data_IF_230961878016
#
_entry.id   IF_230961878016
#
_cell.length_a   1.000
_cell.length_b   1.000
_cell.length_c   1.000
_cell.angle_alpha   90.00
_cell.angle_beta   90.00
_cell.angle_gamma   90.00
#
_symmetry.space_group_name_H-M   'P 1'
#
loop_
_entity.id
_entity.type
_entity.pdbx_description
1 polymer ?
#
# COMPACT_ATOMS: atom_id res chain seq x y z
N UNK A 1 -5.06 19.46 9.34
CA UNK A 1 -4.87 18.74 10.54
C UNK A 1 -4.64 17.41 10.25
N UNK A 2 -3.72 16.95 11.74
CA UNK A 2 -2.79 15.94 11.21
C UNK A 2 -3.26 14.75 12.44
N UNK A 3 -4.22 13.81 12.39
CA UNK A 3 -4.43 13.02 13.37
C UNK A 3 -3.21 11.93 13.65
N UNK A 4 -3.02 11.95 15.02
CA UNK A 4 -2.41 10.99 15.58
C UNK A 4 -2.77 10.21 16.72
N UNK A 5 -2.36 9.11 16.71
CA UNK A 5 -3.00 7.63 17.86
C UNK A 5 -1.88 6.81 18.21
N UNK A 6 -1.42 6.97 19.32
CA UNK A 6 -0.37 6.32 20.67
C UNK A 6 1.34 6.38 19.62
N UNK A 7 0.78 7.89 19.24
CA UNK A 7 2.78 8.29 18.83
C UNK A 7 2.70 7.71 17.25
N UNK A 8 1.84 7.76 16.62
CA UNK A 8 1.43 7.16 15.41
C UNK A 8 0.59 8.45 14.36
N UNK A 9 0.97 8.19 13.59
CA UNK A 9 0.25 9.82 12.34
C UNK A 9 -0.38 9.12 11.20
N UNK A 10 -1.79 9.39 11.22
CA UNK A 10 -2.14 8.71 9.96
C UNK A 10 -1.99 9.62 8.75
N UNK A 11 -1.58 8.94 7.73
CA UNK A 11 -0.95 9.49 6.35
C UNK A 11 -2.10 9.64 5.16
N UNK A 12 -2.60 8.03 5.22
CA UNK A 12 -3.18 7.45 4.46
C UNK A 12 -4.26 6.62 4.05
N UNK A 13 -5.05 6.38 3.74
CA UNK A 13 -6.58 5.29 4.06
C UNK A 13 -6.49 5.04 2.19
N UNK A 14 -6.74 3.73 2.16
CA UNK A 14 -7.31 2.99 1.01
C UNK A 14 -8.57 2.49 0.97
N UNK A 15 -9.51 2.67 0.50
CA UNK A 15 -10.73 2.05 0.51
C UNK A 15 -11.31 1.28 -0.40
N UNK A 16 -12.38 0.46 -0.17
CA UNK A 16 -13.05 -0.40 -1.58
C UNK A 16 -14.64 -0.30 -1.26
N UNK A 17 -14.75 0.65 -1.28
CA UNK A 17 -15.61 1.54 -1.07
C UNK A 17 -16.40 2.83 -1.93
N UNK A 18 -15.00 3.17 -2.55
CA UNK A 18 -15.59 4.42 -3.36
C UNK A 18 -14.59 4.02 -4.13
N UNK A 19 -14.12 5.07 -5.20
CA UNK A 19 -13.23 5.40 -6.84
C UNK A 19 -11.95 4.99 -5.94
N UNK A 20 -11.32 4.39 -6.86
CA UNK A 20 -9.71 3.91 -7.09
C UNK A 20 -8.87 4.88 -6.85
N UNK A 21 -8.68 6.05 -5.91
CA UNK A 21 -7.70 7.35 -6.07
C UNK A 21 -6.36 6.98 -6.06
N UNK A 22 -6.15 5.58 -5.51
CA UNK A 22 -4.41 5.91 -5.35
C UNK A 22 -4.41 4.86 -6.99
N UNK A 23 -4.90 4.23 -7.92
CA UNK A 23 -4.76 3.68 -8.46
C UNK A 23 -5.13 4.70 -10.16
N UNK A 24 -5.03 5.92 -9.65
CA UNK A 24 -5.25 6.80 -11.08
C UNK A 24 -4.11 7.07 -12.24
N UNK A 25 -4.55 6.72 -13.56
CA UNK A 25 -3.84 6.84 -14.38
C UNK A 25 -2.96 7.89 -14.21
N UNK A 26 -2.81 9.06 -13.69
CA UNK A 26 -1.17 10.11 -13.40
C UNK A 26 -1.10 9.92 -12.27
N UNK A 27 -0.85 8.81 -11.53
CA UNK A 27 -0.18 7.92 -10.57
C UNK A 27 -0.24 9.63 -9.30
N UNK A 28 -1.62 10.79 -9.13
CA UNK A 28 -1.23 11.86 -8.80
C UNK A 28 -1.21 11.62 -6.82
N UNK A 29 -2.11 10.45 -6.57
CA UNK A 29 -2.23 10.52 -5.33
C UNK A 29 -0.38 10.40 -4.52
N UNK A 30 -0.06 9.46 -5.21
CA UNK A 30 1.20 9.30 -5.23
C UNK A 30 2.12 9.90 -5.16
N UNK A 31 2.33 10.61 -6.14
CA UNK A 31 3.29 11.62 -6.75
C UNK A 31 3.51 12.84 -6.62
N UNK A 32 1.81 13.79 -6.78
CA UNK A 32 2.09 15.18 -6.97
C UNK A 32 0.95 15.74 -6.14
N UNK A 33 -0.32 15.17 -5.26
CA UNK A 33 -0.94 15.46 -4.38
C UNK A 33 -0.57 15.86 -2.82
N UNK A 34 -1.19 17.45 -3.30
CA UNK A 34 -0.57 18.58 -2.26
C UNK A 34 -1.78 19.48 -1.62
N UNK A 35 -3.04 18.73 -1.80
CA UNK A 35 -3.79 19.40 -1.01
C UNK A 35 -4.60 17.84 -0.09
N UNK A 36 -4.99 17.90 1.34
CA UNK A 36 -5.56 17.04 2.04
C UNK A 36 -6.84 16.72 1.19
N UNK A 37 -7.14 14.90 1.17
CA UNK A 37 -8.57 14.79 0.95
C UNK A 37 -8.88 13.62 1.51
N UNK A 38 -10.55 13.68 1.84
CA UNK A 38 -11.15 12.52 2.70
C UNK A 38 -11.13 12.74 3.95
N UNK A 39 -11.26 11.95 5.03
CA UNK A 39 -11.56 12.02 6.43
C UNK A 39 -10.43 12.04 6.96
N UNK A 40 -9.79 13.43 7.01
CA UNK A 40 -8.41 13.44 7.65
C UNK A 40 -8.41 13.30 9.06
N UNK A 41 -9.34 13.58 9.41
CA UNK A 41 -9.44 13.64 11.26
C UNK A 41 -10.65 11.98 11.78
N UNK A 42 -11.02 11.70 11.02
CA UNK A 42 -11.57 10.05 11.47
C UNK A 42 -10.83 9.17 10.82
N UNK A 43 -10.14 7.80 11.30
CA UNK A 43 -9.83 6.73 10.99
C UNK A 43 -10.33 5.81 10.69
N UNK A 44 -11.69 5.98 11.07
CA UNK A 44 -12.98 4.96 10.61
C UNK A 44 -13.52 4.81 9.70
N UNK A 45 -13.62 5.94 8.73
CA UNK A 45 -14.58 5.88 7.64
C UNK A 45 -13.65 5.02 6.41
N UNK A 46 -14.44 4.24 5.78
CA UNK A 46 -14.43 3.21 4.37
C UNK A 46 -14.43 4.74 3.21
N UNK A 47 -13.41 5.42 3.46
CA UNK A 47 -13.05 6.01 2.03
C UNK A 47 -12.16 7.31 1.77
N UNK A 48 -11.65 7.17 0.98
CA UNK A 48 -10.21 7.00 0.27
C UNK A 48 -9.94 8.48 0.87
N UNK A 49 -8.49 8.54 1.53
CA UNK A 49 -8.37 9.68 2.17
C UNK A 49 -6.60 9.99 2.43
N UNK A 50 -6.13 10.84 2.01
CA UNK A 50 -4.80 11.53 1.98
C UNK A 50 -4.43 12.73 2.75
N UNK A 51 -3.46 12.27 3.94
CA UNK A 51 -3.53 13.94 4.70
C UNK A 51 -1.99 14.25 4.24
N UNK A 52 -1.76 15.84 4.82
CA UNK A 52 -1.11 16.69 3.97
C UNK A 52 0.43 15.91 5.04
N UNK A 53 0.12 14.89 6.13
CA UNK A 53 1.37 14.56 6.48
C UNK A 53 1.84 13.33 5.89
N UNK A 54 1.59 12.62 4.84
CA UNK A 54 2.36 11.94 3.60
C UNK A 54 3.57 12.75 3.14
N UNK A 55 3.33 13.75 2.83
CA UNK A 55 4.29 14.33 2.09
C UNK A 55 5.06 15.27 3.13
N UNK A 56 4.37 15.69 4.11
CA UNK A 56 5.12 16.87 5.25
C UNK A 56 5.88 16.09 6.78
N UNK A 57 5.48 14.90 7.00
CA UNK A 57 5.90 14.26 7.87
C UNK A 57 6.81 13.16 7.85
N UNK A 58 7.92 13.11 8.45
CA UNK A 58 9.07 12.26 8.59
C UNK A 58 9.07 11.22 9.42
N UNK A 59 8.95 10.01 8.97
CA UNK A 59 9.05 8.79 9.89
C UNK A 59 10.06 7.52 9.79
N UNK A 60 10.32 6.81 10.76
CA UNK A 60 11.05 5.81 10.55
C UNK A 60 9.92 4.45 10.19
N UNK A 61 9.02 4.25 10.66
CA UNK A 61 8.71 2.64 10.58
C UNK A 61 6.77 3.42 9.82
N UNK A 62 6.35 2.54 9.38
CA UNK A 62 4.69 2.25 9.16
C UNK A 62 3.92 1.09 9.85
N UNK A 63 3.02 1.59 10.21
CA UNK A 63 1.78 -0.02 10.13
C UNK A 63 0.98 0.07 9.26
N UNK A 64 0.08 -0.66 8.97
CA UNK A 64 -1.50 -0.80 8.55
C UNK A 64 -2.43 -1.52 9.64
N UNK A 65 -3.52 -0.75 9.77
CA UNK A 65 -4.49 -0.95 10.75
C UNK A 65 -5.85 -1.18 9.63
N UNK A 66 -6.79 -1.69 9.88
CA UNK A 66 -8.14 -1.41 9.75
C UNK A 66 -9.17 -0.22 10.23
N UNK A 67 -9.88 0.47 9.42
CA UNK A 67 -10.79 1.00 9.54
C UNK A 67 -11.89 1.10 10.53
N UNK A 68 -12.27 -0.24 10.46
CA UNK A 68 -13.35 -0.76 11.54
C UNK A 68 -12.72 -1.07 12.64
N UNK A 69 -11.24 -1.38 12.53
CA UNK A 69 -10.69 -1.30 14.03
C UNK A 69 -10.41 -0.03 15.18
N UNK A 70 -11.34 0.21 16.25
CA UNK A 70 -11.04 1.50 16.90
C UNK A 70 -9.92 1.49 18.04
N UNK A 71 -9.58 0.05 17.50
CA UNK A 71 -8.15 0.00 18.79
C UNK A 71 -6.40 -0.09 18.02
N UNK A 72 -7.12 0.46 16.38
CA UNK A 72 -5.80 0.56 15.45
C UNK A 72 -4.85 -0.47 15.75
N UNK A 73 -5.62 -1.88 16.15
CA UNK A 73 -4.02 -3.06 16.52
C UNK A 73 -3.31 -2.85 15.01
N UNK A 74 -2.48 -2.95 14.66
CA UNK A 74 -1.17 -3.32 13.90
C UNK A 74 -1.50 -4.41 13.31
N UNK A 75 -2.66 -4.40 11.51
CA UNK A 75 -2.24 -6.03 11.11
C UNK A 75 -0.95 -6.24 10.50
N UNK A 76 -0.06 -5.41 10.04
CA UNK A 76 1.24 -5.25 10.03
C UNK A 76 2.26 -3.94 10.24
N UNK A 77 3.24 -4.12 11.17
CA UNK A 77 4.15 -2.85 11.06
C UNK A 77 5.71 -3.24 11.19
N UNK A 78 6.03 -2.49 10.52
CA UNK A 78 7.41 -2.46 9.57
C UNK A 78 8.33 -2.17 10.86
N UNK A 79 9.23 -3.47 10.95
CA UNK A 79 10.37 -2.51 11.93
C UNK A 79 11.81 -2.00 11.46
N UNK A 80 12.75 -1.08 12.87
CA UNK A 80 13.93 -0.44 12.37
C UNK A 80 13.87 0.51 11.59
N UNK A 81 13.90 0.82 10.49
CA UNK A 81 13.67 1.84 9.32
C UNK A 81 13.74 1.90 8.17
N UNK A 82 12.41 1.79 8.18
CA UNK A 82 12.04 0.96 6.78
C UNK A 82 11.92 2.75 5.77
N UNK A 83 11.66 3.59 6.40
CA UNK A 83 11.47 4.90 5.87
C UNK A 83 12.59 5.97 6.09
N UNK A 84 13.54 5.43 6.34
CA UNK A 84 14.70 5.94 6.61
C UNK A 84 15.24 7.24 6.71
N UNK A 85 14.08 7.95 7.77
CA UNK A 85 13.82 8.84 8.36
C UNK A 85 13.31 10.23 7.05
N UNK A 86 12.80 10.01 6.30
CA UNK A 86 12.11 10.36 4.64
C UNK A 86 10.30 10.44 5.09
N UNK A 87 9.97 11.39 4.79
CA UNK A 87 8.63 11.11 4.48
C UNK A 87 8.13 10.45 3.85
N UNK A 88 7.09 9.97 3.43
CA UNK A 88 6.58 8.81 3.30
C UNK A 88 6.06 8.59 1.21
N UNK A 89 5.74 10.04 1.00
CA UNK A 89 6.16 10.22 -0.02
C UNK A 89 7.57 10.36 -0.94
N UNK A 90 8.31 11.03 -0.13
CA UNK A 90 9.97 10.85 -0.91
C UNK A 90 10.56 9.27 -0.95
N UNK A 91 10.10 8.35 0.45
CA UNK A 91 10.40 6.99 0.28
C UNK A 91 9.46 6.41 -0.79
N UNK A 92 8.34 6.44 -1.12
CA UNK A 92 7.69 5.98 -2.33
C UNK A 92 8.23 6.45 -3.54
N UNK A 93 8.19 7.98 -4.25
CA UNK A 93 8.92 8.45 -5.02
C UNK A 93 10.62 8.15 -5.69
N UNK A 94 11.49 7.59 -4.30
CA UNK A 94 12.56 7.64 -4.25
C UNK A 94 12.84 6.35 -5.42
N UNK A 95 12.34 5.28 -5.83
CA UNK A 95 12.60 4.27 -6.80
C UNK A 95 12.63 4.58 -7.96
N UNK A 96 11.53 5.60 -8.50
CA UNK A 96 11.77 6.19 -9.53
C UNK A 96 10.51 6.88 -9.60
N UNK A 97 9.72 7.37 -10.85
CA UNK A 97 8.87 7.96 -11.10
C UNK A 97 7.75 7.03 -12.45
N UNK A 98 6.71 6.58 -11.91
CA UNK A 98 6.04 5.34 -12.75
C UNK A 98 4.56 5.86 -12.99
N UNK A 99 4.90 7.48 -14.02
CA UNK A 99 3.61 8.21 -14.26
C UNK A 99 4.18 7.82 -15.78
N UNK A 100 2.86 8.32 -16.45
CA UNK A 100 2.43 8.19 -18.17
C UNK A 100 2.84 6.79 -18.96
N UNK A 101 2.39 5.48 -17.68
CA UNK A 101 2.38 4.52 -18.62
C UNK A 101 3.90 3.69 -18.22
N UNK A 102 4.68 4.60 -17.35
CA UNK A 102 6.06 3.43 -17.03
C UNK A 102 5.59 2.75 -16.36
N UNK A 103 5.82 1.25 -16.65
CA UNK A 103 6.05 -0.05 -15.94
C UNK A 103 7.40 0.35 -14.74
N UNK A 104 6.89 -0.14 -13.75
CA UNK A 104 7.57 0.01 -12.73
C UNK A 104 8.85 -0.89 -12.02
N UNK A 105 8.74 -1.59 -12.36
CA UNK A 105 9.43 -3.29 -12.37
C UNK A 105 9.38 -4.29 -12.90
N UNK A 106 10.63 -5.17 -12.85
CA UNK A 106 10.40 -6.35 -13.73
C UNK A 106 10.85 -7.72 -12.90
N UNK A 107 10.01 -8.52 -12.61
CA UNK A 107 10.33 -9.47 -12.05
C UNK A 107 10.66 -9.03 -10.35
N UNK A 108 10.87 -8.12 -9.94
CA UNK A 108 11.13 -7.86 -8.61
C UNK A 108 10.20 -6.48 -7.60
N UNK A 109 10.25 -6.73 -6.91
CA UNK A 109 10.14 -5.19 -5.88
C UNK A 109 11.85 -4.67 -5.83
N UNK A 110 11.13 -3.24 -6.09
CA UNK A 110 12.22 -2.10 -5.93
C UNK A 110 12.99 -1.51 -4.92
N UNK A 111 12.29 -2.18 -3.48
CA UNK A 111 12.60 -2.05 -2.06
C UNK A 111 11.81 -3.09 -1.44
N UNK A 112 12.33 -3.48 -0.38
CA UNK A 112 11.16 -4.02 0.96
C UNK A 112 12.04 -4.35 2.36
N UNK A 113 10.57 -3.86 2.96
CA UNK A 113 11.06 -4.09 4.55
C UNK A 113 10.74 -5.07 5.42
N UNK A 114 11.09 -5.64 6.91
CA UNK A 114 11.00 -6.79 7.47
C UNK A 114 9.58 -6.27 7.93
N UNK A 115 8.36 -7.22 8.45
CA UNK A 115 7.17 -6.68 8.98
C UNK A 115 7.31 -7.82 10.13
N UNK A 116 6.54 -6.91 10.73
CA UNK A 116 5.57 -7.96 12.26
C UNK A 116 4.30 -7.78 11.96
N UNK A 117 3.64 -9.21 11.63
CA UNK A 117 2.16 -9.29 11.63
C UNK A 117 1.64 -9.43 12.66
N UNK A 118 0.48 -8.94 13.29
CA UNK A 118 -0.88 -8.93 14.20
C UNK A 118 -2.06 -8.60 13.80
N UNK A 119 -3.12 -8.87 15.05
CA UNK A 119 -3.93 -8.40 14.87
C UNK A 119 -4.96 -9.25 14.02
N UNK A 120 -6.21 -9.34 13.32
CA UNK A 120 -6.87 -9.72 12.17
C UNK A 120 -6.34 -10.20 10.80
N UNK A 121 -4.78 -9.53 10.81
CA UNK A 121 -4.27 -10.06 9.23
C UNK A 121 -4.41 -11.01 8.24
N UNK A 122 -4.89 -12.42 8.83
CA UNK A 122 -4.95 -13.61 8.01
C UNK A 122 -6.32 -13.75 7.66
N UNK A 123 -7.52 -12.65 8.19
CA UNK A 123 -9.10 -12.53 7.65
C UNK A 123 -8.79 -11.14 7.06
N UNK A 124 -8.03 -10.28 6.34
CA UNK A 124 -8.16 -9.27 6.33
C UNK A 124 -7.65 -8.97 4.49
N UNK A 125 -8.29 -9.03 3.35
CA UNK A 125 -7.94 -8.94 2.10
C UNK A 125 -6.61 -8.37 1.95
N UNK A 126 -5.46 -8.42 1.03
CA UNK A 126 -4.28 -7.82 0.86
C UNK A 126 -3.27 -8.79 1.51
N UNK A 127 -3.75 -9.34 2.05
CA UNK A 127 -2.80 -10.40 3.45
C UNK A 127 -2.74 -11.84 3.02
N UNK A 128 -3.36 -12.33 2.31
CA UNK A 128 -3.27 -13.68 1.73
C UNK A 128 -2.00 -14.26 1.46
N UNK A 129 -0.95 -13.72 1.17
CA UNK A 129 0.61 -13.76 0.70
C UNK A 129 1.39 -13.73 1.85
N UNK A 130 0.94 -13.14 3.00
CA UNK A 130 1.38 -12.78 4.19
C UNK A 130 2.46 -13.82 4.96
N UNK A 131 2.12 -15.29 4.28
CA UNK A 131 2.64 -16.32 5.29
C UNK A 131 3.50 -17.38 4.16
N UNK A 132 3.41 -16.43 3.05
CA UNK A 132 3.88 -17.21 1.41
C UNK A 132 5.40 -16.46 1.35
N UNK A 133 6.19 -17.69 0.67
CA UNK A 133 7.70 -17.32 0.56
C UNK A 133 8.09 -17.48 -1.18
N UNK A 134 8.13 -16.86 -1.68
CA UNK A 134 8.40 -15.98 -2.89
C UNK A 134 9.63 -16.22 -3.63
N UNK A 135 9.29 -16.07 -5.36
CA UNK A 135 11.28 -15.49 -6.01
C UNK A 135 11.31 -14.14 -5.53
N UNK A 136 10.55 -13.06 -5.82
CA UNK A 136 10.66 -11.84 -5.44
C UNK A 136 10.52 -11.12 -4.23
N UNK A 137 9.61 -11.50 -3.44
CA UNK A 137 9.56 -11.35 -2.19
C UNK A 137 9.03 -12.46 -1.10
N UNK A 138 9.70 -12.48 0.04
CA UNK A 138 9.51 -13.83 1.33
C UNK A 138 8.04 -13.51 2.66
N UNK A 139 7.91 -14.38 3.30
CA UNK A 139 7.00 -13.84 3.81
C UNK A 139 7.59 -12.63 5.04
N UNK A 140 6.65 -12.23 5.65
CA UNK A 140 6.98 -11.02 6.62
C UNK A 140 7.75 -10.02 6.12
N UNK A 141 7.10 -9.77 4.91
CA UNK A 141 7.78 -8.31 4.81
C UNK A 141 7.15 -7.88 3.80
N UNK A 142 6.83 -6.24 3.88
CA UNK A 142 6.36 -5.26 3.10
C UNK A 142 7.15 -5.34 1.52
N UNK A 143 7.02 -5.07 0.71
CA UNK A 143 7.44 -4.68 -0.53
C UNK A 143 7.10 -3.53 -1.61
N UNK A 144 7.94 -2.52 -2.46
CA UNK A 144 7.50 -1.22 -2.80
C UNK A 144 7.56 -1.48 -4.36
N UNK A 145 6.87 -1.19 -5.36
CA UNK A 145 6.56 -1.27 -6.93
C UNK A 145 6.95 -2.59 -6.97
N UNK A 146 6.28 -3.32 -6.75
CA UNK A 146 6.60 -4.92 -7.10
C UNK A 146 5.76 -5.55 -8.43
N UNK A 147 6.17 -5.81 -9.31
CA UNK A 147 6.07 -6.70 -10.70
C UNK A 147 6.26 -7.80 -10.57
N UNK A 148 6.08 -9.16 -11.75
CA UNK A 148 6.16 -10.23 -11.73
C UNK A 148 5.58 -10.29 -12.96
N UNK A 149 6.64 -10.98 -13.49
CA UNK A 149 6.16 -11.73 -15.08
C UNK A 149 5.72 -10.46 -16.06
N UNK A 150 4.63 -10.86 -17.02
CA UNK A 150 4.30 -9.97 -17.96
C UNK A 150 2.77 -9.71 -17.51
N UNK A 151 2.92 -9.40 -16.44
CA UNK A 151 1.40 -8.58 -16.09
C UNK A 151 1.26 -8.55 -14.71
N UNK A 152 0.45 -7.98 -13.75
CA UNK A 152 0.25 -7.70 -12.16
C UNK A 152 1.57 -6.97 -11.35
N UNK A 153 0.91 -5.73 -10.46
CA UNK A 153 2.22 -5.57 -9.41
C UNK A 153 1.43 -4.98 -8.57
N UNK A 154 1.88 -4.27 -7.56
CA UNK A 154 1.24 -3.42 -6.37
C UNK A 154 2.49 -2.41 -6.20
N UNK A 155 2.06 -1.31 -5.63
CA UNK A 155 2.97 -0.25 -5.25
C UNK A 155 3.50 -0.45 -3.83
N UNK A 156 2.62 -1.39 -3.03
CA UNK A 156 2.87 -2.02 -1.92
C UNK A 156 2.60 -3.43 -1.94
N UNK A 157 3.35 -4.12 -1.77
CA UNK A 157 3.07 -5.90 -1.89
C UNK A 157 3.78 -6.38 -0.23
N UNK A 158 2.36 -7.32 -0.06
CA UNK A 158 2.45 -7.64 1.35
C UNK A 158 2.79 -9.02 1.46
N UNK A 159 3.64 -9.53 1.87
CA UNK A 159 4.07 -11.45 2.09
C UNK A 159 5.02 -11.26 0.60
N UNK A 160 5.04 -12.38 0.69
CA UNK A 160 6.16 -13.24 -0.64
C UNK A 160 4.80 -12.96 -2.04
N UNK A 161 5.96 -12.81 -3.08
CA UNK A 161 5.46 -12.62 -4.37
C UNK A 161 6.57 -13.65 -5.02
N UNK A 162 5.40 -13.78 -6.78
CA UNK A 162 6.16 -15.01 -7.62
C UNK A 162 5.66 -15.71 -7.99
N UNK A 163 5.57 -16.87 -8.44
CA UNK A 163 4.79 -17.75 -9.32
C UNK A 163 4.22 -18.90 -7.88
N UNK A 164 5.23 -19.33 -7.00
CA UNK A 164 4.55 -20.00 -5.59
C UNK A 164 3.50 -19.03 -4.92
N UNK A 165 3.44 -17.60 -4.79
CA UNK A 165 2.98 -16.44 -4.19
C UNK A 165 1.83 -15.63 -5.15
N UNK A 166 1.00 -16.49 -5.75
CA UNK A 166 0.23 -15.68 -6.73
C UNK A 166 0.87 -14.17 -7.35
N UNK A 167 1.96 -14.54 -8.08
CA UNK A 167 2.85 -13.55 -8.15
C UNK A 167 2.54 -11.95 -7.74
N UNK A 168 2.06 -10.50 -7.72
CA UNK A 168 2.72 -9.71 -7.43
C UNK A 168 1.01 -8.63 -7.37
N UNK A 169 0.08 -9.19 -7.72
CA UNK A 169 -1.60 -8.56 -7.74
C UNK A 169 -2.02 -8.12 -6.36
N UNK A 170 -1.45 -8.13 -5.50
CA UNK A 170 -1.65 -8.15 -3.81
C UNK A 170 -0.93 -6.96 -3.17
N UNK A 171 -1.88 -6.48 -1.71
CA UNK A 171 -1.58 -5.62 -1.06
C UNK A 171 -2.10 -3.80 -0.94
N UNK A 172 -1.61 -3.01 -1.57
CA UNK A 172 -1.87 -1.64 -1.54
C UNK A 172 -1.45 -1.26 -2.85
N UNK A 173 -2.47 -0.77 -3.89
CA UNK A 173 -1.80 -0.25 -5.17
C UNK A 173 -1.85 -1.26 -5.92
N UNK A 174 -2.99 -1.91 -6.37
CA UNK A 174 -2.30 -3.04 -7.28
C UNK A 174 -2.89 -2.95 -8.46
N UNK A 175 -2.41 -3.74 -9.61
CA UNK A 175 -2.60 -3.43 -11.10
C UNK A 175 -2.86 -4.84 -11.42
N UNK A 176 -3.84 -5.48 -12.37
CA UNK A 176 -3.85 -6.62 -13.01
C UNK A 176 -3.91 -6.42 -14.61
N UNK A 177 -3.21 -5.05 -14.71
CA UNK A 177 -2.70 -5.08 -16.08
C UNK A 177 -1.75 -5.95 -16.56
N UNK A 178 -1.63 -6.10 -17.71
CA UNK A 178 -0.65 -6.58 -18.84
C UNK A 178 0.81 -5.96 -18.43
N UNK A 179 0.67 -4.50 -17.53
CA UNK A 179 2.26 -4.43 -17.19
C UNK A 179 2.21 -3.77 -16.14
N UNK A 180 2.83 -3.81 -14.78
CA UNK A 180 2.66 -3.15 -13.49
C UNK A 180 3.27 -1.58 -13.96
N UNK A 181 2.04 -0.97 -13.98
CA UNK A 181 1.94 0.47 -14.04
C UNK A 181 0.46 0.83 -13.56
N UNK A 182 0.00 2.30 -13.86
CA UNK A 182 -1.24 2.87 -13.64
C UNK A 182 -2.53 3.09 -14.77
N UNK A 183 -1.81 2.63 -16.27
CA UNK A 183 -3.21 2.34 -16.87
C UNK A 183 -3.42 1.25 -16.82
N UNK A 184 -4.98 1.62 -16.51
CA UNK A 184 -6.25 0.31 -16.85
C UNK A 184 -6.32 0.10 -18.07
N UNK A 185 -5.54 -0.66 -18.72
CA UNK A 185 -6.03 -1.15 -20.18
C UNK A 185 -6.92 -2.23 -20.18
N UNK A 186 -8.09 -2.58 -19.81
CA UNK A 186 -9.78 -3.38 -19.89
C UNK A 186 -9.05 -4.34 -18.70
N UNK A 187 -7.83 -4.70 -17.91
CA UNK A 187 -7.81 -5.21 -16.47
C UNK A 187 -8.49 -4.46 -15.07
N UNK A 188 -8.25 -4.81 -14.19
CA UNK A 188 -8.42 -4.18 -12.99
C UNK A 188 -7.64 -3.79 -12.14
N UNK A 189 -7.73 -2.99 -11.39
CA UNK A 189 -7.10 -2.03 -10.56
C UNK A 189 -7.43 -2.00 -9.28
N UNK A 190 -7.34 -2.01 -8.05
CA UNK A 190 -7.43 -1.43 -6.83
C UNK A 190 -6.85 -0.73 -5.68
N UNK A 191 -7.29 0.18 -4.76
CA UNK A 191 -6.60 0.58 -4.55
C UNK A 191 -5.85 0.09 -3.07
N UNK A 192 -6.55 -1.88 -2.68
CA UNK A 192 -5.70 -2.68 -1.66
C UNK A 192 -6.66 -3.94 -1.95
N UNK A 193 -5.82 -5.07 -1.97
CA UNK A 193 -6.81 -6.07 -2.43
C UNK A 193 -6.16 -7.55 -2.56
N UNK A 194 -6.46 -8.57 -2.72
CA UNK A 194 -5.91 -9.68 -3.22
C UNK A 194 -7.40 -10.34 -4.14
N UNK A 195 -7.01 -9.67 -5.43
CA UNK A 195 -8.17 -9.40 -6.25
C UNK A 195 -9.46 -8.52 -5.89
N UNK A 196 -10.65 -8.47 -6.33
CA UNK A 196 -11.75 -7.74 -5.77
C UNK A 196 -12.08 -8.06 -4.52
N UNK A 197 -11.85 -7.11 -3.13
CA UNK A 197 -12.46 -6.93 -1.82
C UNK A 197 -13.53 -7.36 -1.58
N UNK A 198 -13.48 -8.25 -0.80
CA UNK A 198 -14.64 -9.42 -0.05
C UNK A 198 -15.27 -8.77 0.98
N UNK A 199 -15.13 -7.56 1.81
CA UNK A 199 -15.84 -7.16 2.67
C UNK A 199 -15.96 -5.39 3.12
N UNK A 200 -16.56 -4.78 3.33
CA UNK A 200 -16.67 -3.40 3.47
C UNK A 200 -15.73 -2.98 4.93
N UNK A 201 -14.76 -2.37 4.05
CA UNK A 201 -13.42 -1.64 4.99
C UNK A 201 -12.41 -0.92 4.45
N UNK A 202 -11.48 -0.08 4.87
CA UNK A 202 -10.66 0.49 4.26
C UNK A 202 -9.09 0.35 5.24
N UNK A 203 -8.05 0.14 4.64
CA UNK A 203 -6.69 -0.16 5.10
C UNK A 203 -6.36 1.46 5.66
N UNK A 204 -6.23 2.32 7.27
CA UNK A 204 -5.43 2.54 7.07
C UNK A 204 -3.56 2.52 7.42
N UNK A 205 -3.11 3.39 6.42
CA UNK A 205 -1.83 3.48 6.71
C UNK A 205 -1.18 4.60 7.62
N UNK A 206 -0.44 4.25 8.81
CA UNK A 206 0.47 5.39 10.04
C UNK A 206 2.05 5.44 9.81
N UNK A 207 2.58 6.30 9.90
CA UNK A 207 3.88 6.33 10.25
C UNK A 207 3.89 6.46 11.81
N UNK A 208 5.93 6.71 12.07
CA UNK A 208 6.21 7.17 13.42
C UNK A 208 7.52 7.48 13.17
#
# INVERSE_FOLDING_TARGET
MVFTANGWTLIARFSNSDGKNWMRDDGRWWYDQQIALGATNNSSKNDDMISTAFWSVSGRELKITRSDDPSHIPLLQTTGNCLGGQTFRSKITSYGDFRNGTVWASDQCLGSCPVQYGGQYKSTDGFQQADCNGSIQSANKIGFWCDWSGGDGAVMMIGGGGSSCARADHGIGITEADAASFIEDGSSEYDFGYDAPSQSYSLNLWIR
#
